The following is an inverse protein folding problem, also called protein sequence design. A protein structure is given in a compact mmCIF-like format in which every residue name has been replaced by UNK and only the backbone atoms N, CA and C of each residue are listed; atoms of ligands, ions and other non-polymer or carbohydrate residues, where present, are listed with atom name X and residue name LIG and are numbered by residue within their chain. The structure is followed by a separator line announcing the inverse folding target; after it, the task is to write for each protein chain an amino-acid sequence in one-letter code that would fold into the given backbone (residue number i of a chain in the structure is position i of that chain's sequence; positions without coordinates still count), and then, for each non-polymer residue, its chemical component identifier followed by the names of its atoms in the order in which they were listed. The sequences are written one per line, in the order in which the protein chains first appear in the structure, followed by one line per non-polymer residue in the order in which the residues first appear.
data_IF_295637318916
#
_entry.id   IF_295637318916
#
_cell.length_a   1.000
_cell.length_b   1.000
_cell.length_c   1.000
_cell.angle_alpha   90.00
_cell.angle_beta   90.00
_cell.angle_gamma   90.00
#
_symmetry.space_group_name_H-M   'P 1'
#
loop_
_entity.id
_entity.type
_entity.pdbx_description
1 polymer ?
#
# COMPACT_ATOMS: atom_id res chain seq x y z
N UNK A 1 8.88 2.80 5.27
CA UNK A 1 7.75 3.72 6.31
C UNK A 1 7.21 3.02 7.21
N UNK A 2 6.19 3.47 7.55
CA UNK A 2 4.63 2.95 8.24
C UNK A 2 3.40 3.61 7.50
N UNK A 3 2.47 2.04 7.01
CA UNK A 3 1.33 2.58 6.34
C UNK A 3 0.34 3.72 7.16
N UNK A 4 -0.12 4.53 6.90
CA UNK A 4 -0.84 5.10 7.79
C UNK A 4 -2.26 6.11 7.35
N UNK A 5 -3.30 5.96 7.62
CA UNK A 5 -4.74 6.40 6.96
C UNK A 5 -4.25 8.17 7.53
N UNK A 6 -4.17 8.80 5.88
CA UNK A 6 -3.97 10.33 5.58
C UNK A 6 -5.40 11.05 6.20
N UNK A 7 -6.52 10.37 6.44
CA UNK A 7 -7.78 11.33 6.87
C UNK A 7 -7.45 11.47 8.15
N UNK A 8 -6.51 10.22 8.89
CA UNK A 8 -6.86 10.83 10.65
C UNK A 8 -5.60 11.37 10.94
N UNK A 9 -4.58 11.66 10.05
CA UNK A 9 -3.03 12.81 10.15
C UNK A 9 -3.44 13.69 10.49
N UNK A 10 -3.53 14.47 11.81
CA UNK A 10 -3.23 15.83 11.92
C UNK A 10 -2.07 16.27 11.25
N UNK A 11 -1.90 17.20 10.37
CA UNK A 11 -0.89 17.92 9.55
C UNK A 11 0.47 18.00 10.33
N UNK A 12 0.03 19.29 11.54
CA UNK A 12 0.81 19.00 12.66
C UNK A 12 2.26 17.75 12.81
N UNK A 13 1.29 16.36 13.31
CA UNK A 13 2.23 15.27 13.09
C UNK A 13 2.91 14.97 11.66
N UNK A 14 2.66 15.97 10.52
CA UNK A 14 3.31 15.76 9.16
C UNK A 14 4.95 16.19 9.49
N UNK A 15 4.88 17.23 10.31
CA UNK A 15 5.94 18.66 9.87
C UNK A 15 7.48 17.54 9.76
N UNK A 16 8.31 17.70 8.97
CA UNK A 16 9.50 17.19 8.93
C UNK A 16 9.36 16.00 8.61
N UNK A 17 8.26 14.98 8.47
CA UNK A 17 8.72 13.93 7.96
C UNK A 17 8.64 13.47 6.88
N UNK A 18 9.05 12.11 6.09
CA UNK A 18 9.68 11.95 4.65
C UNK A 18 7.69 11.07 4.24
N UNK A 19 6.82 11.80 3.66
CA UNK A 19 5.73 11.01 2.89
C UNK A 19 6.16 10.73 1.61
N UNK A 20 5.42 9.27 1.47
CA UNK A 20 5.41 8.99 -0.01
C UNK A 20 3.90 8.11 0.05
N UNK A 21 3.27 8.70 -1.14
CA UNK A 21 2.16 8.65 -1.57
C UNK A 21 2.34 7.16 -3.03
N UNK A 22 1.23 6.91 -3.19
CA UNK A 22 1.28 5.99 -4.71
C UNK A 22 2.10 6.64 -5.79
N UNK A 23 2.02 7.88 -6.07
CA UNK A 23 2.32 8.67 -7.37
C UNK A 23 4.16 8.67 -6.98
N UNK A 24 4.87 8.79 -5.78
CA UNK A 24 5.80 9.05 -5.34
C UNK A 24 6.32 7.29 -4.80
N UNK A 25 5.83 6.38 -5.24
CA UNK A 25 6.07 5.03 -5.05
C UNK A 25 7.15 4.44 -5.97
N UNK A 26 8.00 3.85 -5.39
CA UNK A 26 8.71 3.01 -6.29
C UNK A 26 9.58 2.16 -5.78
N UNK A 27 10.51 1.25 -6.50
CA UNK A 27 11.31 0.24 -6.14
C UNK A 27 10.46 -1.46 -6.40
N UNK A 28 11.18 -2.09 -6.14
CA UNK A 28 11.32 -3.93 -6.66
C UNK A 28 9.91 -4.11 -6.05
N UNK A 29 9.33 -3.92 -5.15
CA UNK A 29 8.17 -4.46 -4.32
C UNK A 29 6.92 -4.05 -5.08
N UNK A 30 6.79 -2.34 -5.33
CA UNK A 30 6.26 -1.74 -6.55
C UNK A 30 5.86 -1.92 -7.19
N UNK A 31 6.74 -2.13 -8.38
CA UNK A 31 6.84 -3.08 -9.48
C UNK A 31 6.51 -4.29 -9.26
N UNK A 32 6.44 -5.20 -8.61
CA UNK A 32 6.13 -6.64 -8.59
C UNK A 32 4.43 -6.18 -8.40
N UNK A 33 4.01 -5.58 -7.03
CA UNK A 33 2.78 -5.27 -7.02
C UNK A 33 1.87 -4.75 -7.92
N UNK A 34 2.46 -3.63 -8.98
CA UNK A 34 1.56 -3.15 -10.17
C UNK A 34 1.28 -4.21 -11.30
N UNK A 35 2.29 -4.79 -11.18
CA UNK A 35 2.64 -5.97 -12.41
C UNK A 35 1.51 -7.44 -12.13
N UNK A 36 1.56 -7.51 -10.89
CA UNK A 36 0.62 -8.64 -10.28
C UNK A 36 -1.17 -7.69 -10.53
N UNK A 37 -1.50 -6.60 -10.49
CA UNK A 37 -2.51 -5.59 -10.01
C UNK A 37 -2.65 -6.31 -11.52
N UNK A 38 -1.89 -5.53 -12.53
CA UNK A 38 -2.20 -5.32 -14.17
C UNK A 38 -2.82 -7.07 -14.49
N UNK A 39 -2.05 -8.28 -14.35
CA UNK A 39 -2.24 -9.53 -14.72
C UNK A 39 -3.54 -10.04 -14.10
N UNK A 40 -3.49 -9.59 -12.82
CA UNK A 40 -4.79 -10.27 -12.12
C UNK A 40 -6.24 -9.56 -12.54
N UNK A 41 -6.44 -8.33 -13.37
CA UNK A 41 -6.99 -7.67 -13.49
C UNK A 41 -8.14 -6.72 -12.37
N UNK A 42 -7.02 -6.70 -11.48
CA UNK A 42 -7.56 -6.37 -9.98
C UNK A 42 -8.56 -4.92 -9.90
N UNK A 43 -7.64 -3.83 -11.18
CA UNK A 43 -8.45 -2.80 -10.84
C UNK A 43 -9.34 -2.20 -11.40
N UNK A 44 -10.73 -2.08 -10.82
CA UNK A 44 -12.13 -1.62 -11.79
C UNK A 44 -12.29 -0.39 -12.08
N UNK A 45 -12.64 0.48 -10.81
CA UNK A 45 -13.44 1.67 -11.15
C UNK A 45 -12.45 2.48 -10.56
N UNK A 46 -11.00 2.12 -9.86
CA UNK A 46 -9.76 2.87 -9.90
C UNK A 46 -9.48 3.38 -8.44
N UNK A 47 -11.08 3.49 -7.61
CA UNK A 47 -10.93 4.54 -6.78
C UNK A 47 -10.04 3.94 -5.41
N UNK A 48 -9.89 3.08 -4.79
CA UNK A 48 -9.64 2.23 -3.72
C UNK A 48 -8.34 1.76 -4.01
N UNK A 49 -7.43 1.45 -5.23
CA UNK A 49 -6.01 1.22 -5.88
C UNK A 49 -4.86 2.02 -5.11
N UNK A 50 -5.15 3.39 -4.94
CA UNK A 50 -4.27 4.10 -4.17
C UNK A 50 -3.68 3.37 -2.93
N UNK A 51 -4.56 3.39 -1.87
CA UNK A 51 -4.62 2.52 -0.81
C UNK A 51 -4.15 1.19 -0.42
N UNK A 52 -4.93 0.35 -1.63
CA UNK A 52 -4.70 -1.25 -1.48
C UNK A 52 -3.39 -1.23 -1.93
N UNK A 53 -2.85 -0.49 -2.50
CA UNK A 53 -0.97 -0.98 -3.62
C UNK A 53 -0.32 -0.18 -2.07
N UNK A 54 -0.70 0.69 -1.84
CA UNK A 54 0.12 1.17 -0.61
C UNK A 54 -0.03 -0.14 0.91
N UNK A 55 -0.72 -0.44 0.97
CA UNK A 55 -1.37 -1.59 2.26
C UNK A 55 -0.48 -2.59 1.22
N UNK A 56 -0.49 -3.14 0.66
CA UNK A 56 0.04 -4.69 -0.36
C UNK A 56 1.64 -4.20 -0.01
N UNK A 57 2.09 -3.26 -0.56
CA UNK A 57 3.39 -3.21 -0.88
C UNK A 57 4.32 -2.71 0.91
N UNK A 58 3.45 -1.94 1.79
CA UNK A 58 3.77 -2.46 3.16
C UNK A 58 4.20 -3.62 3.66
N UNK A 59 3.02 -4.50 3.53
CA UNK A 59 2.87 -5.90 3.39
C UNK A 59 4.55 -6.38 3.03
N UNK A 60 4.49 -6.73 1.98
CA UNK A 60 5.49 -7.10 1.46
C UNK A 60 6.67 -6.64 1.92
N UNK A 61 7.24 -5.35 2.12
CA UNK A 61 8.09 -5.08 2.70
C UNK A 61 9.07 -5.58 4.26
N UNK A 62 7.35 -5.49 4.46
CA UNK A 62 7.74 -6.48 6.23
C UNK A 62 7.77 -7.54 6.13
N UNK A 63 6.90 -8.30 5.42
CA UNK A 63 6.99 -9.83 5.61
C UNK A 63 7.03 -10.18 3.69
N UNK A 64 7.65 -10.49 3.07
CA UNK A 64 8.19 -11.20 2.10
C UNK A 64 7.18 -12.20 1.66
N UNK A 65 7.16 -12.96 2.64
CA UNK A 65 5.92 -14.19 2.19
C UNK A 65 5.16 -14.58 3.41
N UNK A 66 3.87 -13.68 2.98
CA UNK A 66 2.67 -13.96 4.16
C UNK A 66 2.13 -15.13 3.73
N UNK A 67 1.08 -15.67 4.38
CA UNK A 67 0.43 -16.67 4.05
C UNK A 67 -1.53 -16.07 4.17
N UNK A 68 -1.91 -16.44 3.31
CA UNK A 68 -3.60 -16.07 3.15
C UNK A 68 -3.99 -15.70 4.21
N UNK A 69 -4.39 -15.76 5.28
CA UNK A 69 -4.79 -15.44 6.80
C UNK A 69 -4.09 -14.04 6.89
N UNK A 70 -2.66 -13.68 6.76
CA UNK A 70 -1.73 -12.40 7.18
C UNK A 70 -1.94 -11.74 6.31
N UNK A 71 -2.63 -12.13 4.63
CA UNK A 71 -2.89 -10.72 3.56
C UNK A 71 -4.34 -10.17 3.78
N UNK A 72 -5.25 -11.35 4.11
CA UNK A 72 -6.43 -11.04 5.06
C UNK A 72 -6.68 -10.07 6.20
N UNK A 73 -5.96 -10.12 6.36
CA UNK A 73 -5.82 -9.36 8.22
C UNK A 73 -5.16 -7.93 7.68
N UNK A 74 -4.17 -7.62 7.27
CA UNK A 74 -3.39 -6.55 6.30
C UNK A 74 -4.27 -5.88 5.86
N UNK A 75 -5.42 -6.77 5.16
CA UNK A 75 -5.55 -5.85 3.65
C UNK A 75 -7.77 -5.51 4.58
N UNK A 76 -8.00 -5.44 5.34
CA UNK A 76 -9.10 -5.27 5.66
C UNK A 76 -9.20 -4.22 5.87
N UNK A 77 -8.45 -3.02 6.32
CA UNK A 77 -8.34 -1.81 6.40
C UNK A 77 -8.51 -1.16 5.25
N UNK A 78 -9.31 -1.31 4.06
CA UNK A 78 -8.91 -0.80 2.47
C UNK A 78 -10.35 -1.55 2.23
#
# INVERSE_FOLDING_TARGET
GKNTKSCQTATERAVGKSIVTVEGASGPVVDAIRDAWYRGNVVQCGYCQPGQTLAAVSLLESNPAPDAAQIALWMNGN
#
